data_IF_152588632059
#
_entry.id   IF_152588632059
#
_cell.length_a   1.000
_cell.length_b   1.000
_cell.length_c   1.000
_cell.angle_alpha   90.00
_cell.angle_beta   90.00
_cell.angle_gamma   90.00
#
_symmetry.space_group_name_H-M   'P 1'
#
loop_
_entity.id
_entity.type
_entity.pdbx_description
1 polymer ?
#
# COMPACT_ATOMS: atom_id res chain seq x y z
N UNK A 1 14.64 -11.25 0.09
CA UNK A 1 13.38 -10.16 -0.03
C UNK A 1 12.60 -10.42 1.27
N UNK A 2 12.83 -9.45 2.03
CA UNK A 2 11.75 -9.44 3.25
C UNK A 2 10.57 -8.89 3.32
N UNK A 3 9.72 -9.16 4.56
CA UNK A 3 8.21 -8.77 4.74
C UNK A 3 8.35 -7.16 5.60
N UNK A 4 7.90 -6.68 4.92
CA UNK A 4 7.68 -5.15 5.68
C UNK A 4 6.74 -5.91 7.10
N UNK A 5 7.09 -4.63 7.99
CA UNK A 5 6.77 -4.81 9.41
C UNK A 5 5.09 -4.87 9.63
N UNK A 6 4.26 -4.41 8.15
CA UNK A 6 2.36 -4.65 8.31
C UNK A 6 2.22 -5.81 7.43
N UNK A 7 3.16 -6.02 6.60
CA UNK A 7 2.78 -7.38 5.74
C UNK A 7 3.22 -8.56 6.77
N UNK A 8 4.24 -8.41 7.69
CA UNK A 8 4.55 -9.81 8.42
C UNK A 8 2.91 -9.65 9.48
N UNK A 9 2.96 -8.36 10.01
CA UNK A 9 1.37 -7.84 10.90
C UNK A 9 0.13 -9.20 10.38
N UNK A 10 -0.21 -8.92 9.02
CA UNK A 10 -0.69 -9.39 8.19
C UNK A 10 -0.92 -10.70 8.06
N UNK A 11 0.24 -11.12 7.68
CA UNK A 11 0.42 -12.83 7.57
C UNK A 11 -0.03 -13.62 8.79
N UNK A 12 0.66 -12.99 10.20
CA UNK A 12 0.79 -13.42 11.38
C UNK A 12 -1.02 -13.54 11.86
N UNK A 13 -1.21 -12.09 11.55
CA UNK A 13 -2.78 -12.22 11.46
C UNK A 13 -3.73 -13.14 10.81
N UNK A 14 -3.56 -13.46 9.77
CA UNK A 14 -4.42 -14.12 8.76
C UNK A 14 -3.99 -15.96 9.13
N UNK A 15 -2.93 -16.41 9.51
CA UNK A 15 -2.33 -17.93 10.43
C UNK A 15 -3.33 -17.82 11.08
N UNK A 16 -3.12 -16.99 12.54
CA UNK A 16 -4.08 -16.66 13.54
C UNK A 16 -5.67 -16.77 12.90
N UNK A 17 -6.54 -16.36 12.08
CA UNK A 17 -7.81 -16.60 11.93
C UNK A 17 -7.97 -18.08 11.38
N UNK A 18 -7.05 -18.91 10.52
CA UNK A 18 -6.92 -20.19 10.01
C UNK A 18 -6.82 -21.23 11.44
N UNK A 19 -5.91 -20.84 12.42
CA UNK A 19 -6.25 -21.37 13.57
C UNK A 19 -7.69 -21.33 14.30
N UNK A 20 -7.49 -20.18 14.38
CA UNK A 20 -9.02 -19.82 15.12
C UNK A 20 -10.40 -20.58 14.65
N UNK A 21 -10.16 -20.58 13.42
CA UNK A 21 -11.60 -21.43 12.31
C UNK A 21 -10.97 -22.87 11.77
N UNK A 22 -9.90 -22.98 12.47
CA UNK A 22 -9.52 -24.32 12.11
C UNK A 22 -9.24 -25.03 10.38
N UNK A 23 -8.91 -23.73 9.70
CA UNK A 23 -9.24 -24.26 8.44
C UNK A 23 -7.54 -24.59 7.96
N UNK A 24 -7.10 -25.39 7.29
CA UNK A 24 -6.00 -26.11 6.55
C UNK A 24 -5.22 -25.27 5.78
N UNK A 25 -6.10 -24.08 5.17
CA UNK A 25 -5.13 -23.48 4.12
C UNK A 25 -5.25 -22.18 4.22
N UNK A 26 -4.33 -21.15 4.02
CA UNK A 26 -4.38 -19.78 4.00
C UNK A 26 -4.48 -18.95 2.59
N UNK A 27 -5.82 -18.81 2.53
CA UNK A 27 -6.29 -18.15 1.46
C UNK A 27 -6.18 -16.41 1.50
N UNK A 28 -5.86 -15.87 0.00
CA UNK A 28 -6.22 -14.70 0.07
C UNK A 28 -7.46 -13.87 0.60
N UNK A 29 -8.22 -14.45 0.31
CA UNK A 29 -9.35 -13.99 1.77
C UNK A 29 -8.94 -14.16 3.58
N UNK A 30 -8.29 -14.95 3.94
CA UNK A 30 -7.50 -14.80 4.85
C UNK A 30 -6.41 -13.41 5.50
N UNK A 31 -5.61 -12.96 4.39
CA UNK A 31 -4.65 -11.72 3.92
C UNK A 31 -6.00 -10.65 3.95
N UNK A 32 -6.65 -10.09 3.17
CA UNK A 32 -7.49 -9.40 2.60
C UNK A 32 -8.26 -8.93 3.94
N UNK A 33 -9.07 -10.25 4.52
CA UNK A 33 -9.61 -9.77 6.05
C UNK A 33 -8.49 -9.22 7.04
N UNK A 34 -7.09 -9.44 6.89
CA UNK A 34 -6.06 -9.31 7.74
C UNK A 34 -5.71 -7.95 7.55
N UNK A 35 -5.78 -7.42 6.55
CA UNK A 35 -5.03 -5.71 6.11
C UNK A 35 -6.44 -5.31 6.05
N UNK A 36 -7.78 -5.38 5.90
CA UNK A 36 -8.78 -4.67 6.07
C UNK A 36 -8.88 -4.56 7.42
N UNK A 37 -8.19 -4.57 8.57
CA UNK A 37 -7.97 -4.47 9.80
C UNK A 37 -6.72 -3.13 10.55
N UNK A 38 -6.07 -3.24 9.39
CA UNK A 38 -5.01 -2.29 9.54
C UNK A 38 -5.44 -0.81 9.27
N UNK A 39 -4.67 0.41 10.10
CA UNK A 39 -5.10 1.57 10.06
C UNK A 39 -4.82 2.23 8.63
N UNK A 40 -3.45 1.71 8.05
CA UNK A 40 -3.30 2.87 6.63
C UNK A 40 -4.26 1.91 5.52
N UNK A 41 -4.55 0.89 5.65
CA UNK A 41 -5.36 0.65 4.89
C UNK A 41 -7.42 1.13 4.92
N UNK A 42 -7.38 1.28 6.24
CA UNK A 42 -8.70 1.83 6.39
C UNK A 42 -8.62 3.07 6.37
N UNK A 43 -7.57 3.91 5.97
CA UNK A 43 -7.17 5.70 6.25
C UNK A 43 -7.36 5.64 4.38
N UNK A 44 -7.11 4.67 3.85
CA UNK A 44 -6.63 4.78 2.08
C UNK A 44 -8.13 4.02 1.52
N UNK A 45 -9.28 3.60 2.01
CA UNK A 45 -10.10 2.97 1.85
C UNK A 45 -11.13 4.08 2.14
N UNK A 46 -11.12 5.07 3.37
CA UNK A 46 -12.09 6.38 3.78
C UNK A 46 -11.95 7.19 2.61
N UNK A 47 -10.95 7.56 2.22
CA UNK A 47 -10.50 8.55 1.01
C UNK A 47 -11.16 7.99 -0.24
N UNK A 48 -10.99 6.75 -0.39
CA UNK A 48 -11.55 6.82 -1.56
C UNK A 48 -12.81 6.46 -1.36
N UNK A 49 -13.80 6.26 -0.50
CA UNK A 49 -15.76 6.69 -0.30
C UNK A 49 -15.25 5.15 -0.01
N UNK A 50 -14.77 4.08 0.33
CA UNK A 50 -14.61 2.64 0.40
C UNK A 50 -14.88 2.46 1.87
N UNK A 51 -15.84 1.31 2.29
CA UNK A 51 -15.87 0.54 3.75
C UNK A 51 -14.85 -0.96 3.78
N UNK A 52 -13.99 -0.22 4.52
CA UNK A 52 -13.40 -1.76 4.88
C UNK A 52 -14.04 -2.45 5.86
N UNK A 53 -15.06 -1.96 6.56
CA UNK A 53 -15.97 -3.14 6.96
C UNK A 53 -16.77 -3.88 6.66
N UNK A 54 -17.32 -3.21 5.31
CA UNK A 54 -17.98 -3.73 4.02
C UNK A 54 -17.39 -4.82 3.65
N UNK A 55 -15.89 -4.55 3.75
CA UNK A 55 -15.40 -5.88 3.01
C UNK A 55 -15.10 -7.15 3.46
N UNK A 56 -14.57 -6.67 4.87
CA UNK A 56 -14.60 -7.73 6.44
C UNK A 56 -16.24 -8.34 6.65
N UNK A 57 -17.29 -7.57 6.30
CA UNK A 57 -18.33 -8.22 6.38
C UNK A 57 -19.08 -9.36 5.63
N UNK A 58 -18.08 -8.83 3.69
CA UNK A 58 -18.47 -9.93 2.87
C UNK A 58 -17.77 -10.83 2.92
N UNK A 59 -16.54 -11.24 3.23
CA UNK A 59 -15.68 -12.23 3.58
C UNK A 59 -15.73 -13.10 4.28
N UNK A 60 -16.07 -12.19 5.64
CA UNK A 60 -16.66 -13.46 7.16
C UNK A 60 -17.35 -14.54 6.91
N UNK A 61 -18.99 -14.40 6.08
CA UNK A 61 -19.79 -15.55 6.03
C UNK A 61 -18.92 -16.26 5.07
N UNK A 62 -18.11 -16.02 3.70
CA UNK A 62 -17.23 -16.95 3.44
C UNK A 62 -16.48 -17.88 4.08
N UNK A 63 -15.46 -17.16 4.39
CA UNK A 63 -14.57 -17.96 5.46
C UNK A 63 -15.26 -18.93 6.56
N UNK A 64 -16.42 -18.29 7.18
CA UNK A 64 -16.87 -19.61 7.73
C UNK A 64 -17.72 -20.44 7.71
N UNK A 65 -17.62 -20.60 6.17
CA UNK A 65 -18.14 -21.70 5.07
C UNK A 65 -17.61 -22.40 5.00
N UNK A 66 -15.94 -22.66 4.99
CA UNK A 66 -14.79 -23.24 4.40
C UNK A 66 -14.70 -24.32 4.99
N UNK A 67 -14.14 -25.24 4.62
CA UNK A 67 -13.69 -26.83 5.29
C UNK A 67 -13.15 -26.13 6.42
N UNK A 68 -13.61 -26.86 7.39
CA UNK A 68 -12.88 -27.10 8.88
C UNK A 68 -12.37 -28.28 8.98
N UNK A 69 -11.14 -28.36 9.70
CA UNK A 69 -10.26 -29.52 10.46
C UNK A 69 -11.13 -30.39 11.47
N UNK A 70 -11.47 -31.18 11.56
CA UNK A 70 -12.31 -31.81 12.66
C UNK A 70 -11.57 -32.18 13.74
N UNK A 71 -12.31 -31.48 15.47
CA UNK A 71 -11.73 -31.83 16.71
C UNK A 71 -11.01 -32.81 16.38
N UNK A 72 -10.16 -32.96 16.79
CA UNK A 72 -9.11 -33.77 17.83
C UNK A 72 -8.03 -34.22 16.70
N UNK A 73 -8.01 -33.70 15.64
CA UNK A 73 -7.04 -33.96 14.07
C UNK A 73 -6.08 -33.07 14.43
N UNK A 74 -4.87 -33.63 14.43
CA UNK A 74 -3.36 -32.49 14.51
C UNK A 74 -3.24 -32.50 13.13
N UNK A 75 -3.19 -30.67 12.55
CA UNK A 75 -3.24 -30.50 11.31
C UNK A 75 -2.11 -29.22 10.70
N UNK A 76 -1.40 -29.04 9.78
CA UNK A 76 -0.30 -27.62 9.60
C UNK A 76 -1.10 -26.57 8.56
N UNK A 77 -0.81 -25.50 9.39
CA UNK A 77 -1.58 -24.26 8.12
C UNK A 77 -0.77 -24.25 6.65
N UNK A 78 -0.66 -24.25 6.00
CA UNK A 78 -0.33 -24.19 4.49
C UNK A 78 -0.97 -23.16 3.95
N UNK A 79 -0.40 -22.68 2.94
CA UNK A 79 -0.68 -21.66 1.91
C UNK A 79 -1.77 -21.92 0.72
N UNK A 80 -2.11 -21.98 0.36
CA UNK A 80 -3.26 -22.19 -0.72
C UNK A 80 -2.64 -22.38 -2.04
N UNK A 81 -2.86 -22.89 -3.40
CA UNK A 81 -2.76 -22.04 -4.64
C UNK A 81 -3.13 -20.90 -5.03
N UNK A 82 -4.34 -20.39 -4.78
CA UNK A 82 -3.85 -19.11 -5.30
C UNK A 82 -3.33 -18.01 -4.17
N UNK A 83 -3.26 -18.56 -2.61
CA UNK A 83 -2.03 -17.42 -2.11
C UNK A 83 -0.78 -17.75 -2.59
N UNK A 84 -0.26 -18.86 -3.21
CA UNK A 84 0.90 -18.88 -3.72
C UNK A 84 0.98 -18.31 -5.45
N UNK A 85 -0.05 -18.25 -5.40
CA UNK A 85 0.24 -17.39 -6.87
C UNK A 85 -0.10 -16.24 -7.17
N UNK A 86 -0.77 -15.48 -5.56
CA UNK A 86 -0.33 -14.26 -5.41
C UNK A 86 0.53 -13.97 -5.08
N UNK A 87 1.36 -14.46 -3.77
CA UNK A 87 2.84 -14.21 -3.34
C UNK A 87 3.86 -14.25 -4.70
N UNK A 88 3.77 -14.72 -5.28
CA UNK A 88 4.12 -15.08 -6.81
C UNK A 88 4.22 -13.49 -7.51
N UNK A 89 3.48 -13.25 -7.81
CA UNK A 89 2.74 -11.88 -8.38
C UNK A 89 3.20 -10.74 -7.56
N UNK A 90 3.14 -10.66 -5.88
CA UNK A 90 3.65 -9.61 -5.22
C UNK A 90 5.23 -9.75 -5.17
N UNK A 91 5.63 -10.56 -5.21
CA UNK A 91 7.22 -10.44 -5.41
C UNK A 91 7.93 -10.21 -6.60
N UNK A 92 7.13 -10.19 -7.93
CA UNK A 92 7.32 -9.69 -8.88
C UNK A 92 7.15 -8.04 -9.31
N UNK A 93 6.12 -7.81 -8.36
CA UNK A 93 5.33 -6.43 -8.21
C UNK A 93 7.12 -5.71 -7.52
N UNK A 94 6.97 -5.88 -6.41
CA UNK A 94 7.84 -5.60 -5.61
C UNK A 94 9.50 -5.21 -6.09
N UNK A 95 9.63 -6.52 -7.32
CA UNK A 95 11.22 -6.36 -7.83
C UNK A 95 11.04 -5.34 -9.01
N UNK A 96 9.93 -5.23 -9.79
CA UNK A 96 9.67 -4.32 -11.04
C UNK A 96 9.75 -2.54 -10.27
N UNK A 97 9.21 -2.75 -9.04
CA UNK A 97 9.32 -1.55 -7.97
C UNK A 97 10.85 -0.80 -7.69
N UNK A 98 11.67 -1.79 -7.71
CA UNK A 98 13.32 -1.66 -7.37
C UNK A 98 13.10 -1.86 -5.33
N UNK A 99 11.48 -2.43 -4.76
CA UNK A 99 11.67 -2.30 -4.04
C UNK A 99 12.50 -3.80 -2.55
N UNK A 100 13.13 -3.11 -1.83
CA UNK A 100 13.74 -4.03 -1.28
C UNK A 100 12.50 -5.27 0.31
N UNK A 101 11.68 -4.38 0.12
CA UNK A 101 10.93 -5.15 0.71
C UNK A 101 9.39 -5.49 0.32
N UNK A 102 9.03 -6.67 0.67
CA UNK A 102 7.22 -6.75 0.22
C UNK A 102 6.20 -6.00 1.42
N UNK A 103 5.60 -5.32 0.57
CA UNK A 103 5.02 -4.53 1.17
C UNK A 103 3.16 -5.00 1.43
N UNK A 104 2.30 -4.02 1.68
CA UNK A 104 0.66 -4.18 1.68
C UNK A 104 0.69 -4.11 0.38
N UNK A 105 0.81 -2.57 -0.91
CA UNK A 105 0.45 -2.37 -1.98
C UNK A 105 0.85 -3.53 -2.77
N UNK A 106 1.89 -4.08 -2.98
CA UNK A 106 2.35 -5.17 -3.49
C UNK A 106 1.49 -6.16 -3.70
N UNK A 107 0.86 -6.29 -2.46
CA UNK A 107 -0.07 -7.96 -2.30
C UNK A 107 -1.58 -7.37 -2.80
N UNK A 108 -2.24 -6.08 -2.45
CA UNK A 108 -3.50 -6.09 -3.13
C UNK A 108 -3.57 -5.58 -4.20
N UNK A 109 -2.13 -5.22 -4.93
CA UNK A 109 -2.35 -5.23 -6.17
C UNK A 109 -2.15 -6.76 -7.34
N UNK A 110 -1.33 -7.08 -6.29
CA UNK A 110 -1.01 -8.51 -6.78
C UNK A 110 -2.46 -9.48 -6.79
N UNK A 111 -2.97 -9.51 -5.23
CA UNK A 111 -4.18 -10.07 -5.43
C UNK A 111 -6.09 -9.75 -6.06
N UNK A 112 -5.41 -8.34 -6.94
CA UNK A 112 -6.57 -8.41 -7.72
C UNK A 112 -6.19 -8.45 -8.98
N UNK A 113 -5.34 -9.07 -9.47
CA UNK A 113 -5.01 -9.96 -10.44
C UNK A 113 -5.38 -11.47 -10.64
N UNK A 114 -5.58 -11.48 -9.30
CA UNK A 114 -6.10 -13.03 -8.72
C UNK A 114 -7.33 -13.74 -10.02
N UNK A 115 -7.65 -14.61 -10.60
CA UNK A 115 -8.86 -15.05 -11.58
C UNK A 115 -9.66 -15.73 -10.30
N UNK A 116 -10.83 -15.39 -10.11
CA UNK A 116 -11.40 -16.48 -9.81
C UNK A 116 -11.60 -16.55 -8.60
N UNK A 117 -10.92 -15.11 -7.30
CA UNK A 117 -11.19 -14.86 -6.40
C UNK A 117 -12.08 -14.02 -5.50
N UNK A 118 -12.51 -14.32 -4.36
CA UNK A 118 -13.47 -14.06 -3.70
C UNK A 118 -12.43 -12.38 -3.14
N UNK A 119 -11.24 -12.44 -2.81
CA UNK A 119 -11.13 -11.08 -2.40
C UNK A 119 -10.53 -10.62 -3.36
N UNK A 120 -10.44 -10.10 -4.68
CA UNK A 120 -10.08 -9.93 -6.23
C UNK A 120 -11.27 -9.28 -6.56
N UNK A 121 -12.33 -10.04 -6.01
CA UNK A 121 -13.83 -9.97 -6.61
C UNK A 121 -14.03 -8.49 -5.59
N UNK A 122 -14.38 -8.81 -4.55
CA UNK A 122 -14.38 -7.78 -3.48
C UNK A 122 -13.66 -6.60 -3.64
N UNK A 123 -12.30 -6.55 -3.77
CA UNK A 123 -11.11 -5.23 -4.28
C UNK A 123 -11.84 -4.67 -5.63
N UNK A 124 -12.27 -5.11 -6.13
CA UNK A 124 -12.54 -4.61 -7.83
C UNK A 124 -13.96 -4.58 -7.08
N UNK A 125 -14.91 -4.75 -6.47
CA UNK A 125 -16.16 -3.78 -6.51
C UNK A 125 -16.21 -3.08 -5.34
N UNK A 126 -15.32 -2.92 -4.45
CA UNK A 126 -14.54 -1.90 -3.26
C UNK A 126 -13.90 -0.66 -4.17
N UNK A 127 -13.36 -0.62 -5.13
CA UNK A 127 -12.26 0.06 -5.82
C UNK A 127 -13.17 0.74 -6.52
N UNK A 128 -13.87 -0.18 -7.85
CA UNK A 128 -14.34 0.22 -8.59
C UNK A 128 -13.45 1.08 -9.86
N UNK A 129 -14.12 1.93 -10.82
CA UNK A 129 -13.03 2.83 -11.89
C UNK A 129 -11.56 3.12 -11.69
N UNK A 130 -11.31 3.83 -10.11
CA UNK A 130 -10.59 3.87 -10.11
C UNK A 130 -9.47 3.42 -9.35
N UNK A 131 -9.06 2.16 -9.64
CA UNK A 131 -7.97 1.47 -9.22
C UNK A 131 -6.40 2.24 -9.13
N UNK A 132 -5.69 3.15 -10.33
CA UNK A 132 -4.80 3.95 -9.93
C UNK A 132 -4.54 4.59 -8.78
N UNK A 133 -5.84 5.75 -8.71
CA UNK A 133 -6.18 6.42 -7.65
C UNK A 133 -5.78 6.01 -6.28
N UNK A 134 -6.58 4.98 -5.85
CA UNK A 134 -6.36 4.46 -4.62
C UNK A 134 -5.11 3.68 -4.59
N UNK A 135 -4.36 2.92 -5.25
CA UNK A 135 -2.91 2.34 -5.41
C UNK A 135 -2.21 3.61 -4.85
N UNK A 136 -2.47 4.46 -5.55
CA UNK A 136 -0.99 5.50 -5.37
C UNK A 136 -1.50 6.12 -3.85
N UNK A 137 -3.15 6.41 -3.48
CA UNK A 137 -3.26 6.82 -1.95
C UNK A 137 -2.45 5.97 -0.97
N UNK A 138 -3.59 4.53 -1.43
CA UNK A 138 -2.43 3.05 -0.29
C UNK A 138 -0.97 3.12 -0.40
N UNK A 139 -0.17 3.07 -1.36
CA UNK A 139 1.11 3.38 -1.19
C UNK A 139 1.61 4.91 -0.37
N UNK A 140 0.96 6.07 -0.41
CA UNK A 140 1.06 6.80 0.74
C UNK A 140 1.17 6.79 2.42
N UNK A 141 -0.71 6.12 2.35
CA UNK A 141 -1.14 5.69 3.85
C UNK A 141 0.12 4.88 4.61
N UNK A 142 0.75 3.66 3.70
CA UNK A 142 2.02 2.77 4.45
C UNK A 142 3.15 3.79 4.59
N UNK A 143 3.44 4.05 3.20
CA UNK A 143 4.76 5.41 3.74
C UNK A 143 4.48 5.91 4.47
N UNK A 144 3.90 7.05 4.64
CA UNK A 144 3.58 7.82 6.24
C UNK A 144 2.99 7.00 7.16
N UNK A 145 2.79 5.67 7.52
CA UNK A 145 2.63 5.18 8.70
C UNK A 145 4.11 4.56 8.97
N UNK A 146 5.33 4.16 7.96
CA UNK A 146 6.18 4.01 8.46
C UNK A 146 7.28 5.19 8.71
N UNK A 147 6.81 6.53 7.92
CA UNK A 147 7.33 7.35 9.06
C UNK A 147 7.54 7.83 10.37
N UNK A 148 6.18 7.93 10.56
CA UNK A 148 5.79 7.57 11.95
C UNK A 148 6.06 7.09 12.74
N UNK A 149 6.41 5.73 12.59
CA UNK A 149 6.82 4.93 13.39
C UNK A 149 8.72 5.07 14.05
N UNK A 150 9.36 6.03 12.51
CA UNK A 150 10.56 6.01 12.58
C UNK A 150 10.91 7.39 13.44
N UNK A 151 10.05 8.10 14.04
CA UNK A 151 10.14 9.40 14.70
C UNK A 151 9.87 9.27 16.00
N UNK A 152 9.43 7.86 16.34
CA UNK A 152 8.78 7.70 17.90
C UNK A 152 9.99 6.74 18.17
N UNK A 153 11.01 6.01 17.37
CA UNK A 153 11.78 5.51 18.38
C UNK A 153 13.38 5.95 18.04
N UNK A 154 13.53 7.79 18.57
CA UNK A 154 14.56 8.07 18.53
C UNK A 154 14.74 8.65 19.86
N UNK A 155 14.32 7.84 21.06
CA UNK A 155 14.61 7.97 22.57
C UNK A 155 15.16 6.65 22.95
N UNK A 156 16.65 6.57 22.57
CA UNK A 156 17.27 4.96 22.80
C UNK A 156 18.53 5.23 22.22
N UNK A 157 19.75 5.75 22.23
CA UNK A 157 21.29 5.34 21.68
C UNK A 157 21.59 3.59 21.31
N UNK A 158 21.67 3.47 20.42
CA UNK A 158 22.26 2.56 19.58
C UNK A 158 22.96 2.72 18.37
N UNK A 159 24.10 2.71 18.17
CA UNK A 159 24.87 3.18 16.63
C UNK A 159 24.16 1.60 15.86
N UNK A 160 23.57 1.68 15.33
CA UNK A 160 23.54 0.83 14.22
C UNK A 160 23.39 1.24 13.02
N UNK A 161 23.82 0.93 11.62
CA UNK A 161 23.64 1.01 10.42
C UNK A 161 22.34 1.37 9.81
N UNK A 162 22.28 2.97 10.02
CA UNK A 162 20.71 3.06 9.66
C UNK A 162 20.78 3.36 8.06
N UNK A 163 19.87 2.66 6.74
CA UNK A 163 19.94 2.90 5.56
C UNK A 163 18.85 4.52 5.86
N UNK A 164 19.56 5.36 5.41
CA UNK A 164 19.24 6.51 5.17
C UNK A 164 18.03 6.83 4.70
N UNK A 165 16.81 7.67 5.00
CA UNK A 165 16.04 7.51 4.26
C UNK A 165 16.50 8.72 2.98
N UNK A 166 15.69 7.84 1.86
CA UNK A 166 16.24 7.56 0.06
C UNK A 166 16.71 8.79 -0.42
N UNK A 167 18.21 8.46 -0.60
CA UNK A 167 19.62 9.34 -1.00
C UNK A 167 18.98 10.48 -2.11
N UNK A 168 17.73 10.39 -2.75
CA UNK A 168 17.20 11.19 -3.45
C UNK A 168 16.72 12.40 -2.92
N UNK A 169 16.30 12.45 -2.11
CA UNK A 169 15.88 13.57 -1.31
C UNK A 169 16.73 14.67 -0.34
N UNK A 170 18.10 13.95 -0.33
CA UNK A 170 19.42 14.92 -0.27
C UNK A 170 19.57 15.73 -1.51
N UNK A 171 19.69 15.38 -2.66
CA UNK A 171 19.75 15.87 -4.11
C UNK A 171 18.20 16.53 -4.48
N UNK A 172 17.43 16.72 -4.08
CA UNK A 172 16.42 17.43 -4.60
C UNK A 172 16.19 18.51 -3.23
N UNK A 173 15.99 19.97 -3.57
CA UNK A 173 15.23 20.70 -2.83
C UNK A 173 13.74 21.00 -3.20
N UNK A 174 12.83 20.90 -2.29
CA UNK A 174 11.28 21.33 -2.13
C UNK A 174 11.09 22.40 -2.57
N UNK A 175 10.92 23.03 -3.38
CA UNK A 175 10.29 24.38 -3.34
C UNK A 175 9.20 25.07 -2.84
N UNK A 176 8.60 23.76 -2.36
CA UNK A 176 7.10 24.65 -1.55
C UNK A 176 8.02 25.08 -0.37
N UNK A 177 8.49 24.31 0.42
CA UNK A 177 9.33 24.45 1.61
C UNK A 177 10.57 25.84 1.68
N UNK A 178 10.86 25.91 0.87
CA UNK A 178 11.98 27.42 0.52
C UNK A 178 11.52 28.68 0.09
N UNK A 179 10.19 28.67 -0.87
CA UNK A 179 9.55 29.36 -1.81
C UNK A 179 9.79 31.16 -0.64
N UNK A 180 9.50 31.04 0.39
CA UNK A 180 9.68 31.86 1.44
C UNK A 180 10.82 32.78 1.59
N UNK A 181 11.80 32.12 1.31
CA UNK A 181 13.28 32.54 1.62
C UNK A 181 14.06 33.42 0.06
N UNK A 182 13.39 32.56 -1.11
CA UNK A 182 13.36 33.37 -2.03
C UNK A 182 12.76 35.02 -2.69
N UNK A 183 13.43 35.84 -2.87
CA UNK A 183 13.19 37.36 -3.70
C UNK A 183 12.14 37.12 -4.23
N UNK A 184 10.90 38.35 -4.15
CA UNK A 184 9.91 38.20 -4.77
C UNK A 184 9.85 38.73 -6.33
N UNK A 185 9.33 37.53 -7.68
CA UNK A 185 9.10 37.95 -8.56
C UNK A 185 8.96 39.58 -9.21
N UNK A 186 10.17 39.97 -9.62
CA UNK A 186 9.74 41.51 -9.93
C UNK A 186 10.16 42.10 -11.56
N UNK A 187 9.01 42.21 -12.49
CA UNK A 187 8.85 42.31 -13.52
C UNK A 187 8.74 41.58 -14.50
N UNK A 188 8.67 39.82 -14.37
CA UNK A 188 8.04 39.12 -15.23
C UNK A 188 6.66 38.20 -15.21
N UNK A 189 5.47 39.74 -15.35
CA UNK A 189 4.29 39.33 -15.23
C UNK A 189 4.42 38.70 -16.23
N UNK A 190 4.25 38.82 -17.99
CA UNK A 190 4.01 37.77 -18.55
C UNK A 190 4.15 36.44 -18.45
N UNK A 191 5.93 36.39 -18.23
CA UNK A 191 6.46 34.86 -18.08
C UNK A 191 5.27 34.10 -17.29
N UNK A 192 5.46 34.32 -15.94
CA UNK A 192 4.50 34.34 -15.14
C UNK A 192 2.72 33.93 -15.27
N UNK A 193 2.31 34.80 -16.02
CA UNK A 193 0.75 34.55 -17.10
C UNK A 193 0.89 33.36 -17.75
N UNK A 194 1.72 33.46 -18.47
CA UNK A 194 2.05 32.18 -19.58
C UNK A 194 2.45 30.91 -19.21
N UNK A 195 2.97 30.78 -17.84
CA UNK A 195 3.58 29.50 -16.95
C UNK A 195 2.39 29.00 -16.48
N UNK A 196 1.59 30.03 -15.96
CA UNK A 196 0.10 29.43 -15.18
C UNK A 196 -0.69 28.99 -16.76
N UNK A 197 -0.95 29.62 -17.45
CA UNK A 197 -1.90 28.97 -18.69
C UNK A 197 -1.37 27.86 -19.30
N UNK A 198 -0.26 27.39 -19.07
CA UNK A 198 0.00 26.22 -19.49
C UNK A 198 0.34 24.85 -18.33
N UNK A 199 0.33 25.58 -16.95
CA UNK A 199 0.00 24.84 -16.24
C UNK A 199 -1.74 24.02 -15.83
N UNK A 200 -2.22 25.24 -16.05
CA UNK A 200 -3.64 25.14 -16.31
C UNK A 200 -4.11 24.00 -17.54
N UNK A 201 -3.61 23.84 -18.19
CA UNK A 201 -3.67 22.82 -19.33
C UNK A 201 -4.09 21.52 -19.10
N UNK A 202 -5.07 21.09 -19.77
CA UNK A 202 -5.29 19.67 -19.42
C UNK A 202 -4.37 18.28 -20.19
N UNK A 203 -3.92 18.98 -21.24
CA UNK A 203 -2.07 17.98 -21.78
C UNK A 203 -1.07 18.93 -21.68
N UNK A 204 -0.35 18.76 -22.00
CA UNK A 204 1.03 19.24 -22.22
C UNK A 204 1.39 20.45 -21.28
N UNK A 205 1.53 19.90 -20.24
CA UNK A 205 1.02 20.91 -18.81
C UNK A 205 2.67 21.15 -17.99
N UNK A 206 3.57 20.56 -18.40
CA UNK A 206 4.83 20.84 -18.42
C UNK A 206 5.96 22.10 -18.95
N UNK A 207 6.07 23.31 -18.76
CA UNK A 207 6.44 24.66 -18.97
C UNK A 207 7.90 24.31 -18.67
N UNK A 208 8.55 24.60 -19.91
CA UNK A 208 10.19 24.83 -19.59
C UNK A 208 10.27 26.32 -19.83
N UNK A 209 11.37 26.51 -19.06
CA UNK A 209 11.67 27.75 -18.73
C UNK A 209 13.69 27.60 -19.44
N UNK A 210 14.01 28.57 -20.32
CA UNK A 210 15.42 28.50 -20.87
C UNK A 210 15.67 29.98 -20.76
N UNK A 211 16.88 29.99 -20.14
CA UNK A 211 17.33 31.34 -19.91
C UNK A 211 18.84 31.14 -19.61
N UNK A 212 19.92 32.34 -20.10
CA UNK A 212 20.95 32.79 -19.85
C UNK A 212 22.03 32.63 -18.38
#
# INVERSE_FOLDING_TARGET
MTNSNDTSKAFQYAISLCDKWRHEFVTPEHVLYAIAEQEPFVEAASTAELDARAIQEKLRPELTKMEQVPEGVSYTIEGSEQFSEMMAHAVKQAQFAESDELDIPHIISAMMELKESLAAYCLHLAVGDDQPGFMSFLVSCYEMSRMSFMDMSEDGDEEGDHMQPKQWRSLVTCLNDTYASHNPLIGREDELERTIRVLCRKDKNNPLHVGE
#
